data_IF_725117728063
#
_entry.id   IF_725117728063
#
_cell.length_a   1.000
_cell.length_b   1.000
_cell.length_c   1.000
_cell.angle_alpha   90.00
_cell.angle_beta   90.00
_cell.angle_gamma   90.00
#
_symmetry.space_group_name_H-M   'P 1'
#
loop_
_entity.id
_entity.type
_entity.pdbx_description
1 polymer ?
#
# COMPACT_ATOMS: atom_id res chain seq x y z
N UNK A 1 -21.05 38.51 -32.90
CA UNK A 1 -21.62 38.07 -31.76
C UNK A 1 -21.84 36.62 -31.17
N UNK A 2 -21.97 35.95 -32.25
CA UNK A 2 -22.25 34.47 -31.73
C UNK A 2 -21.40 33.53 -31.37
N UNK A 3 -20.30 34.03 -32.13
CA UNK A 3 -18.89 32.71 -32.02
C UNK A 3 -18.48 33.05 -30.47
N UNK A 4 -18.42 34.17 -29.51
CA UNK A 4 -18.35 34.21 -28.39
C UNK A 4 -18.88 33.08 -27.37
N UNK A 5 -20.32 33.00 -27.60
CA UNK A 5 -21.37 32.82 -27.02
C UNK A 5 -21.07 30.97 -26.28
N UNK A 6 -20.15 30.74 -27.35
CA UNK A 6 -20.42 29.30 -27.53
C UNK A 6 -19.02 28.80 -26.88
N UNK A 7 -18.01 29.45 -26.24
CA UNK A 7 -16.76 29.11 -25.95
C UNK A 7 -16.99 29.37 -24.62
N UNK A 8 -17.81 30.42 -23.79
CA UNK A 8 -18.33 30.52 -22.34
C UNK A 8 -19.05 28.77 -22.48
N UNK A 9 -19.78 28.66 -22.96
CA UNK A 9 -20.74 27.24 -22.26
C UNK A 9 -19.71 26.09 -22.46
N UNK A 10 -18.87 25.84 -22.91
CA UNK A 10 -18.16 24.61 -23.24
C UNK A 10 -16.90 24.73 -21.85
N UNK A 11 -16.50 25.81 -21.28
CA UNK A 11 -16.16 26.14 -20.18
C UNK A 11 -17.13 25.81 -18.79
N UNK A 12 -17.74 25.78 -18.95
CA UNK A 12 -18.95 25.64 -17.68
C UNK A 12 -19.49 24.03 -17.17
N UNK A 13 -19.10 23.49 -18.98
CA UNK A 13 -19.45 21.87 -18.78
C UNK A 13 -17.98 20.60 -18.48
N UNK A 14 -16.42 21.54 -18.07
CA UNK A 14 -15.32 20.66 -17.51
C UNK A 14 -15.46 21.01 -16.25
N UNK A 15 -16.53 21.83 -15.78
CA UNK A 15 -16.20 21.66 -13.91
C UNK A 15 -17.31 21.15 -13.33
N UNK A 16 -16.91 20.18 -13.21
CA UNK A 16 -17.86 19.45 -12.00
C UNK A 16 -17.67 17.76 -11.84
N UNK A 17 -16.47 16.91 -12.05
CA UNK A 17 -16.15 16.16 -11.39
C UNK A 17 -14.75 16.25 -11.08
N UNK A 18 -14.54 17.08 -10.13
CA UNK A 18 -13.24 16.46 -9.03
C UNK A 18 -13.85 15.15 -8.06
N UNK A 19 -13.44 14.08 -8.46
CA UNK A 19 -13.98 13.28 -7.36
C UNK A 19 -12.70 13.21 -6.16
N UNK A 20 -13.27 13.72 -4.83
CA UNK A 20 -12.89 13.58 -4.08
C UNK A 20 -12.05 12.82 -3.41
N UNK A 21 -11.03 12.25 -3.73
CA UNK A 21 -10.64 10.97 -3.18
C UNK A 21 -10.49 10.99 -1.64
N UNK A 22 -11.32 10.92 -1.10
CA UNK A 22 -11.49 11.01 0.46
C UNK A 22 -9.95 10.38 1.01
N UNK A 23 -9.46 10.45 1.51
CA UNK A 23 -8.19 9.07 2.27
C UNK A 23 -8.60 8.48 3.15
N UNK A 24 -9.21 7.19 2.78
CA UNK A 24 -9.23 6.35 3.88
C UNK A 24 -8.47 5.93 4.80
N UNK A 25 -8.53 6.74 5.79
CA UNK A 25 -7.42 6.62 7.15
C UNK A 25 -8.16 5.66 7.82
N UNK A 26 -7.52 3.77 7.54
CA UNK A 26 -7.81 2.86 8.26
C UNK A 26 -7.37 3.53 9.73
N UNK A 27 -8.57 3.50 10.59
CA UNK A 27 -8.51 3.54 11.54
C UNK A 27 -7.60 2.43 12.48
N UNK A 28 -6.70 2.20 13.04
CA UNK A 28 -5.74 0.91 13.28
C UNK A 28 -6.22 0.93 14.97
N UNK A 29 -6.98 0.15 14.89
CA UNK A 29 -7.45 0.03 16.71
C UNK A 29 -6.56 -0.74 17.00
N UNK A 30 -4.83 -0.89 16.89
CA UNK A 30 -3.92 -1.76 17.64
C UNK A 30 -4.66 -1.36 18.80
N UNK A 31 -4.55 -2.65 19.61
CA UNK A 31 -5.03 -3.23 20.95
C UNK A 31 -3.38 -3.02 21.42
N UNK A 32 -3.09 -1.90 22.11
CA UNK A 32 -1.39 -1.67 23.04
C UNK A 32 -1.05 -3.35 23.68
N UNK A 33 -0.21 -3.74 22.85
CA UNK A 33 0.58 -4.48 23.90
C UNK A 33 1.81 -3.97 24.21
N UNK A 34 2.18 -4.64 25.49
CA UNK A 34 2.50 -4.12 26.48
C UNK A 34 3.49 -5.33 27.08
N UNK A 35 4.47 -5.17 27.77
CA UNK A 35 5.63 -6.19 28.21
C UNK A 35 5.37 -6.11 30.00
N UNK A 36 5.42 -7.68 30.27
CA UNK A 36 5.03 -8.07 31.96
C UNK A 36 5.80 -8.91 32.02
N UNK A 37 6.90 -8.63 32.70
CA UNK A 37 8.59 -8.89 32.54
C UNK A 37 9.18 -9.80 31.51
N UNK A 38 8.74 -11.29 31.01
CA UNK A 38 9.39 -11.62 30.14
C UNK A 38 8.34 -12.21 28.55
N UNK A 39 7.57 -11.69 29.10
CA UNK A 39 6.13 -11.68 28.25
C UNK A 39 5.34 -10.85 27.55
N UNK A 40 4.56 -11.12 26.18
CA UNK A 40 4.17 -9.73 26.26
C UNK A 40 2.67 -10.22 26.19
N UNK A 41 1.78 -9.33 26.67
CA UNK A 41 0.47 -9.12 27.12
C UNK A 41 -0.20 -8.30 26.54
N UNK A 42 -1.80 -8.48 26.29
CA UNK A 42 -2.87 -7.34 25.68
C UNK A 42 -3.42 -6.54 27.00
N UNK A 43 -4.31 -5.40 26.23
CA UNK A 43 -4.61 -4.56 27.23
C UNK A 43 -5.59 -4.97 28.42
N UNK A 44 -6.01 -6.48 28.72
CA UNK A 44 -6.34 -7.14 29.60
C UNK A 44 -5.31 -7.89 30.55
N UNK A 45 -3.74 -7.99 30.17
CA UNK A 45 -2.99 -8.44 30.72
C UNK A 45 -3.17 -10.42 30.32
N UNK A 46 -4.07 -10.63 29.05
CA UNK A 46 -3.65 -11.93 28.48
C UNK A 46 -2.81 -11.90 28.01
N UNK A 47 -2.07 -13.21 28.02
CA UNK A 47 -0.33 -13.79 27.55
C UNK A 47 -0.68 -13.74 26.03
N UNK A 48 -0.03 -13.33 25.17
CA UNK A 48 0.06 -12.80 23.69
C UNK A 48 1.10 -13.90 23.28
N UNK A 49 1.55 -15.08 22.17
CA UNK A 49 2.42 -15.50 21.79
C UNK A 49 2.55 -15.12 20.29
N UNK A 50 3.58 -14.28 20.01
CA UNK A 50 3.72 -14.25 18.63
C UNK A 50 4.14 -15.10 17.85
N UNK A 51 3.63 -15.51 16.64
CA UNK A 51 3.93 -17.07 15.91
C UNK A 51 4.17 -15.81 14.21
N UNK A 52 4.68 -15.13 13.84
CA UNK A 52 5.44 -14.53 12.79
C UNK A 52 5.80 -14.61 11.74
N UNK A 53 5.46 -14.55 10.12
CA UNK A 53 6.45 -14.60 9.31
C UNK A 53 7.35 -13.24 9.24
N UNK A 54 8.11 -13.35 8.14
CA UNK A 54 8.33 -12.21 7.61
C UNK A 54 8.01 -11.95 6.12
N UNK A 55 7.56 -10.90 5.87
CA UNK A 55 6.61 -10.61 4.22
C UNK A 55 8.16 -9.26 4.47
N UNK A 56 8.40 -9.77 2.88
CA UNK A 56 10.24 -8.93 2.22
C UNK A 56 9.09 -7.44 1.29
N UNK A 57 9.52 -6.79 1.45
CA UNK A 57 9.19 -5.38 1.07
C UNK A 57 10.86 -4.31 0.92
N UNK A 58 11.74 -4.68 1.68
CA UNK A 58 12.78 -3.71 1.15
C UNK A 58 13.93 -3.74 0.06
N UNK A 59 13.29 -4.97 -0.88
CA UNK A 59 14.08 -5.41 -2.00
C UNK A 59 13.99 -3.73 -2.85
N UNK A 60 14.58 -3.70 -4.20
CA UNK A 60 14.69 -2.89 -5.40
C UNK A 60 13.64 -2.49 -5.84
N UNK A 61 12.58 -3.19 -5.84
CA UNK A 61 11.17 -2.66 -6.19
C UNK A 61 10.15 -1.36 -4.80
N UNK A 62 10.65 -2.21 -3.66
CA UNK A 62 10.51 -1.17 -2.58
C UNK A 62 8.57 -1.20 -2.73
N UNK A 63 8.05 -2.57 -2.85
CA UNK A 63 6.75 -3.16 -2.39
C UNK A 63 7.06 -4.97 -1.99
N UNK A 64 5.75 -4.87 -1.20
CA UNK A 64 6.30 -6.43 -1.11
C UNK A 64 6.07 -7.70 -1.69
N UNK A 65 7.15 -8.25 -1.42
CA UNK A 65 6.92 -9.97 -2.46
C UNK A 65 6.18 -10.55 -2.96
N UNK A 66 5.80 -11.00 -4.48
CA UNK A 66 4.48 -11.52 -4.58
C UNK A 66 3.44 -10.65 -5.03
N UNK A 67 3.15 -9.44 -4.82
CA UNK A 67 2.02 -8.67 -5.36
C UNK A 67 1.74 -8.34 -6.74
N UNK A 68 2.97 -9.10 -7.57
CA UNK A 68 2.47 -9.05 -8.91
C UNK A 68 1.58 -10.48 -9.21
N UNK A 69 1.77 -11.59 -8.12
CA UNK A 69 1.55 -12.93 -8.23
C UNK A 69 -0.16 -13.47 -7.78
N UNK A 70 -0.22 -12.33 -6.67
CA UNK A 70 -1.63 -12.55 -6.14
C UNK A 70 -2.19 -10.93 -5.59
N UNK A 71 -3.34 -11.40 -5.17
CA UNK A 71 -4.08 -10.13 -4.40
C UNK A 71 -3.77 -10.55 -2.72
N UNK A 72 -2.99 -8.78 -2.27
CA UNK A 72 -2.59 -8.52 -0.93
C UNK A 72 -3.74 -9.27 0.25
N UNK A 73 -5.11 -9.16 -0.54
CA UNK A 73 -6.25 -10.01 0.66
C UNK A 73 -5.89 -11.12 0.64
N UNK A 74 -5.50 -12.10 -0.56
CA UNK A 74 -5.46 -13.55 -0.66
C UNK A 74 -4.01 -14.12 0.28
N UNK A 75 -3.05 -13.23 -0.13
CA UNK A 75 -1.82 -13.33 0.74
C UNK A 75 -1.84 -13.29 1.77
N UNK A 76 -2.30 -12.15 2.61
CA UNK A 76 -2.65 -12.33 4.27
C UNK A 76 -3.85 -13.12 4.84
N UNK A 77 -4.79 -13.50 3.97
CA UNK A 77 -5.95 -15.05 4.24
C UNK A 77 -4.79 -16.03 4.47
N UNK A 78 -3.87 -16.40 3.49
CA UNK A 78 -3.30 -17.44 3.27
C UNK A 78 -2.57 -17.36 4.44
N UNK A 79 -1.91 -16.40 5.28
CA UNK A 79 -0.83 -15.76 6.00
C UNK A 79 -1.72 -16.95 7.18
N UNK A 80 -2.94 -15.88 7.38
CA UNK A 80 -4.17 -16.57 9.08
C UNK A 80 -4.34 -17.86 8.83
N UNK A 81 -4.93 -18.20 7.75
CA UNK A 81 -5.10 -19.58 7.49
C UNK A 81 -4.05 -20.44 8.01
N UNK A 82 -2.79 -20.43 7.22
CA UNK A 82 -1.65 -20.67 8.26
C UNK A 82 -0.79 -21.13 10.11
N UNK A 83 -2.17 -20.14 10.06
CA UNK A 83 -1.78 -19.92 12.00
C UNK A 83 -0.88 -19.08 12.58
N UNK A 84 -0.42 -17.96 11.09
CA UNK A 84 0.79 -17.19 11.89
C UNK A 84 -0.67 -15.88 12.64
N UNK A 85 0.25 -15.03 13.35
CA UNK A 85 -1.36 -13.78 14.13
C UNK A 85 0.03 -12.60 13.81
N UNK A 86 1.00 -12.11 13.19
CA UNK A 86 1.23 -11.52 13.10
C UNK A 86 2.26 -11.50 11.72
N UNK A 87 3.36 -10.67 11.11
CA UNK A 87 3.87 -10.49 9.97
C UNK A 87 5.18 -9.66 10.35
N UNK A 88 6.61 -9.81 10.20
CA UNK A 88 7.37 -8.98 10.42
C UNK A 88 7.57 -8.45 8.61
N UNK A 89 6.64 -7.11 8.46
CA UNK A 89 6.96 -6.52 7.04
C UNK A 89 8.21 -5.54 7.44
N UNK A 90 9.33 -5.86 6.54
CA UNK A 90 10.61 -5.14 6.24
C UNK A 90 10.45 -3.97 5.01
N UNK A 91 10.98 -2.75 5.51
CA UNK A 91 10.99 -1.40 4.82
C UNK A 91 12.36 -0.67 4.24
N UNK A 92 12.80 -0.45 3.48
CA UNK A 92 14.30 0.10 3.09
C UNK A 92 13.60 1.66 4.13
N UNK A 93 14.82 1.72 4.54
CA UNK A 93 15.10 3.33 4.94
C UNK A 93 15.14 4.34 4.13
N UNK A 94 15.76 4.09 2.77
CA UNK A 94 15.37 5.07 1.71
C UNK A 94 14.50 5.75 1.92
N UNK A 95 13.25 4.76 1.78
CA UNK A 95 12.11 4.71 1.18
C UNK A 95 11.76 5.94 2.06
N UNK A 96 11.89 6.43 3.20
CA UNK A 96 11.70 7.46 4.14
C UNK A 96 12.73 8.33 4.40
N UNK A 97 13.84 8.05 3.60
CA UNK A 97 14.77 9.51 3.81
C UNK A 97 15.75 10.12 2.27
N UNK A 98 14.48 9.60 1.52
CA UNK A 98 15.14 9.45 -0.18
C UNK A 98 13.84 10.66 -0.50
N UNK A 99 13.54 11.65 -1.25
CA UNK A 99 12.24 12.27 -1.70
C UNK A 99 12.03 11.67 -3.50
N UNK A 100 12.88 11.52 -3.57
CA UNK A 100 13.12 11.28 -5.48
C UNK A 100 12.91 9.79 -5.22
N UNK A 101 13.08 8.77 -4.48
CA UNK A 101 12.67 7.54 -4.57
C UNK A 101 11.52 7.25 -3.96
N UNK A 102 10.89 8.48 -3.05
CA UNK A 102 9.40 7.98 -2.10
C UNK A 102 8.38 8.60 -3.30
N UNK A 103 8.74 9.43 -3.66
CA UNK A 103 7.86 9.97 -5.05
C UNK A 103 7.68 9.14 -6.50
N UNK A 104 8.36 8.72 -6.54
CA UNK A 104 8.47 7.18 -7.71
C UNK A 104 6.93 6.64 -7.73
N UNK A 105 6.26 6.41 -8.72
CA UNK A 105 4.98 5.05 -8.18
C UNK A 105 5.89 3.50 -8.26
N UNK A 106 4.71 2.59 -7.70
CA UNK A 106 5.48 1.51 -8.30
C UNK A 106 5.39 0.99 -9.13
N UNK A 107 4.60 1.55 -10.50
CA UNK A 107 4.80 1.16 -12.01
C UNK A 107 6.54 1.59 -12.30
N UNK A 108 6.68 2.98 -11.93
CA UNK A 108 7.76 3.90 -12.48
C UNK A 108 9.22 2.54 -12.11
N UNK A 109 8.46 2.22 -10.14
CA UNK A 109 10.13 1.57 -9.99
C UNK A 109 9.84 0.04 -10.39
N UNK A 110 9.09 -0.42 -11.15
CA UNK A 110 9.36 -1.53 -11.70
C UNK A 110 9.44 -0.95 -13.39
N UNK A 111 9.55 -0.57 -13.86
CA UNK A 111 10.04 -0.23 -15.38
C UNK A 111 11.18 0.43 -15.50
N UNK A 112 11.67 1.07 -14.27
CA UNK A 112 13.02 1.57 -14.05
C UNK A 112 13.57 0.01 -13.74
N UNK A 113 13.50 -1.03 -13.29
CA UNK A 113 13.91 -2.19 -13.11
C UNK A 113 14.26 -3.23 -14.48
N UNK A 114 12.78 -2.82 -15.41
CA UNK A 114 12.61 -3.80 -16.83
C UNK A 114 11.50 -4.75 -16.31
N UNK A 115 11.17 -4.60 -14.92
CA UNK A 115 10.48 -5.80 -14.90
C UNK A 115 8.57 -5.58 -15.16
N UNK A 116 8.65 -5.80 -16.44
CA UNK A 116 8.09 -5.42 -17.70
C UNK A 116 6.54 -6.17 -17.16
N UNK A 117 6.75 -7.55 -16.95
CA UNK A 117 5.83 -8.61 -16.86
C UNK A 117 5.25 -8.18 -15.29
N UNK A 118 6.13 -7.97 -14.25
CA UNK A 118 5.48 -7.91 -12.85
C UNK A 118 4.43 -6.88 -13.22
N UNK A 119 3.97 -5.46 -14.07
CA UNK A 119 3.50 -4.51 -14.30
C UNK A 119 1.97 -4.95 -14.41
N UNK A 120 1.73 -6.10 -15.55
CA UNK A 120 0.62 -6.47 -16.01
C UNK A 120 0.10 -7.57 -14.75
N UNK A 121 0.98 -8.30 -14.11
CA UNK A 121 0.69 -9.06 -12.93
C UNK A 121 0.31 -7.93 -11.51
N UNK A 122 0.89 -7.12 -11.60
CA UNK A 122 0.12 -5.89 -10.57
C UNK A 122 -1.04 -5.46 -10.93
N UNK A 123 -1.02 -4.83 -11.87
CA UNK A 123 -2.31 -4.30 -12.86
C UNK A 123 -3.70 -5.21 -12.41
N UNK A 124 -3.30 -6.74 -12.55
CA UNK A 124 -4.57 -8.05 -12.51
C UNK A 124 -5.02 -8.17 -10.87
N UNK A 125 -3.71 -8.33 -10.02
CA UNK A 125 -4.01 -8.59 -9.01
C UNK A 125 -4.21 -7.76 -7.71
N UNK A 126 -3.81 -6.08 -8.15
CA UNK A 126 -3.57 -5.46 -7.20
C UNK A 126 -3.79 -3.95 -7.62
N UNK A 127 -4.64 -3.46 -8.68
CA UNK A 127 -5.03 -2.50 -9.19
C UNK A 127 -5.02 -1.41 -8.99
N UNK A 128 -5.32 -1.04 -7.51
CA UNK A 128 -5.54 -0.20 -6.51
C UNK A 128 -3.81 0.45 -6.09
N UNK A 129 -3.57 -0.36 -6.18
CA UNK A 129 -1.68 -0.10 -5.70
C UNK A 129 -0.95 0.21 -7.21
N UNK A 130 -0.83 -0.01 -8.41
CA UNK A 130 0.25 0.08 -8.90
C UNK A 130 0.62 1.23 -9.15
N UNK A 131 -0.39 2.52 -9.42
CA UNK A 131 -0.45 3.83 -9.56
C UNK A 131 -0.29 4.53 -8.15
N UNK A 132 0.25 3.85 -7.27
CA UNK A 132 0.72 4.67 -5.95
C UNK A 132 2.62 5.24 -6.01
N UNK A 133 2.39 6.21 -5.65
CA UNK A 133 3.95 6.61 -4.93
C UNK A 133 4.17 5.58 -3.69
N UNK A 134 5.48 5.51 -3.92
CA UNK A 134 5.98 3.76 -3.10
C UNK A 134 5.62 4.36 -1.84
N UNK A 135 5.64 5.35 -1.14
CA UNK A 135 5.45 5.59 0.38
C UNK A 135 4.14 5.14 0.17
N UNK A 136 3.19 5.45 -0.07
CA UNK A 136 1.54 5.71 -0.21
C UNK A 136 1.26 4.46 -0.66
N UNK A 137 1.92 3.31 -1.18
CA UNK A 137 1.90 1.86 -1.41
C UNK A 137 1.83 1.25 0.36
N UNK A 138 2.42 1.54 0.85
CA UNK A 138 2.42 1.12 2.37
C UNK A 138 1.93 1.79 3.62
N UNK A 139 0.14 2.52 2.73
CA UNK A 139 -0.07 3.56 3.69
C UNK A 139 -2.12 2.46 3.45
N UNK A 140 -1.83 1.40 2.52
CA UNK A 140 -3.10 1.25 2.34
C UNK A 140 -3.12 -0.26 2.62
#
# INVERSE_FOLDING_TARGET
MWRCMLIFINIILIGATILEVKPVVAVVNGVPLKTSSRWIVNKNGERVKLACLNWVSHLDAVVAEGLSKKPVGVISSGIKSMGFNCVRLTWPILLVTNETLSSLTVRESFQNLGLLESISGFQSNNPSIIDLSLIQAFQV
#
